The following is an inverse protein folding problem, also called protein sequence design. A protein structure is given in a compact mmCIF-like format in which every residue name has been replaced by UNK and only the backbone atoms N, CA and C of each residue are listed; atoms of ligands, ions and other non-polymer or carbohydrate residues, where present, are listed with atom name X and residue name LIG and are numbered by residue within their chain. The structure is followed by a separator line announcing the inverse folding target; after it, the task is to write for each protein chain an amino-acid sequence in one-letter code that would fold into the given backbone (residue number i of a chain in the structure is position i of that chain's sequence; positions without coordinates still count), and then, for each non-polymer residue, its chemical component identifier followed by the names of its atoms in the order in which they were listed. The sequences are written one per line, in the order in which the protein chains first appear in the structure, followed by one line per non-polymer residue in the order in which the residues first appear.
data_IF_767334218155
#
_entry.id   IF_767334218155
#
_cell.length_a   1.000
_cell.length_b   1.000
_cell.length_c   1.000
_cell.angle_alpha   90.00
_cell.angle_beta   90.00
_cell.angle_gamma   90.00
#
_symmetry.space_group_name_H-M   'P 1'
#
loop_
_entity.id
_entity.type
_entity.pdbx_description
1 polymer ?
#
# COMPACT_ATOMS: atom_id res chain seq x y z
N UNK A 1 -20.14 -8.98 -9.98
CA UNK A 1 -19.87 -10.44 -8.52
C UNK A 1 -18.75 -10.64 -8.91
N UNK A 2 -18.59 -11.59 -9.33
CA UNK A 2 -18.08 -12.50 -9.76
C UNK A 2 -16.79 -12.13 -10.44
N UNK A 3 -17.63 -11.53 -11.57
CA UNK A 3 -16.23 -10.66 -12.62
C UNK A 3 -15.58 -9.71 -12.45
N UNK A 4 -15.89 -8.92 -11.53
CA UNK A 4 -15.63 -7.68 -11.15
C UNK A 4 -14.62 -7.73 -9.74
N UNK A 5 -14.03 -8.75 -9.50
CA UNK A 5 -13.43 -9.14 -8.62
C UNK A 5 -12.42 -9.91 -9.59
N UNK A 6 -12.17 -10.47 -10.41
CA UNK A 6 -11.53 -11.08 -11.58
C UNK A 6 -10.80 -10.25 -11.96
N UNK A 7 -11.40 -8.90 -12.61
CA UNK A 7 -10.72 -7.52 -13.51
C UNK A 7 -9.60 -6.91 -12.32
N UNK A 8 -10.34 -6.77 -11.24
CA UNK A 8 -9.51 -6.21 -10.01
C UNK A 8 -8.42 -6.83 -9.56
N UNK A 9 -8.51 -8.00 -9.39
CA UNK A 9 -7.31 -9.12 -9.19
C UNK A 9 -5.95 -8.60 -10.24
N UNK A 10 -6.98 -8.83 -11.61
CA UNK A 10 -5.65 -8.92 -13.05
C UNK A 10 -5.17 -7.28 -13.03
N UNK A 11 -5.96 -6.69 -12.68
CA UNK A 11 -5.48 -5.11 -12.37
C UNK A 11 -4.23 -5.38 -11.16
N UNK A 12 -4.91 -5.51 -9.78
CA UNK A 12 -4.18 -5.16 -8.89
C UNK A 12 -2.55 -6.61 -8.96
N UNK A 13 -2.32 -7.24 -9.87
CA UNK A 13 -1.29 -7.94 -10.33
C UNK A 13 -0.45 -7.43 -11.13
N UNK A 14 -0.82 -6.50 -12.03
CA UNK A 14 -0.15 -5.41 -12.76
C UNK A 14 0.99 -4.54 -11.88
N UNK A 15 -0.01 -3.87 -11.05
CA UNK A 15 0.78 -2.78 -10.32
C UNK A 15 2.12 -3.21 -9.43
N UNK A 16 1.95 -4.72 -8.67
CA UNK A 16 3.00 -4.77 -7.81
C UNK A 16 2.75 -6.36 -7.00
N UNK A 17 3.50 -6.96 -6.03
CA UNK A 17 3.51 -8.03 -5.61
C UNK A 17 2.08 -7.99 -4.26
N UNK A 18 1.71 -9.33 -3.94
CA UNK A 18 0.61 -9.43 -3.38
C UNK A 18 1.26 -9.43 -1.75
N UNK A 19 0.84 -9.10 -1.02
CA UNK A 19 1.04 -8.96 0.65
C UNK A 19 0.68 -10.17 0.88
N UNK A 20 1.78 -11.35 1.15
CA UNK A 20 1.18 -12.80 1.09
C UNK A 20 0.52 -13.05 2.49
N UNK A 21 1.34 -12.39 3.85
CA UNK A 21 0.73 -12.47 5.31
C UNK A 21 -0.81 -11.45 5.53
N UNK A 22 -1.41 -12.04 4.75
CA UNK A 22 -2.74 -10.94 4.91
C UNK A 22 -3.70 -11.66 5.56
N UNK A 23 -4.30 -11.15 6.65
CA UNK A 23 -4.83 -11.70 7.39
C UNK A 23 -6.81 -11.10 7.23
N UNK A 24 -6.83 -10.27 6.25
CA UNK A 24 -7.90 -9.81 6.25
C UNK A 24 -8.78 -10.38 4.76
N UNK A 25 -9.85 -10.09 4.35
CA UNK A 25 -10.36 -9.90 3.55
C UNK A 25 -9.94 -10.39 2.36
N UNK A 26 -10.50 -10.70 1.24
CA UNK A 26 -10.02 -10.53 -0.41
C UNK A 26 -11.04 -9.57 -1.42
N UNK A 27 -9.93 -9.25 -1.71
CA UNK A 27 -8.59 -9.51 -2.56
C UNK A 27 -7.51 -8.96 -1.72
N UNK A 28 -6.46 -10.02 -1.82
CA UNK A 28 -4.83 -9.60 -1.53
C UNK A 28 -4.51 -8.39 -1.79
N UNK A 29 -4.02 -7.43 -0.99
CA UNK A 29 -3.75 -5.92 -1.11
C UNK A 29 -2.37 -6.09 -2.29
N UNK A 30 -1.89 -5.23 -2.11
CA UNK A 30 -0.39 -4.97 -2.68
C UNK A 30 0.50 -4.94 -1.82
N UNK A 31 1.57 -5.47 -1.99
CA UNK A 31 2.72 -4.86 -0.96
C UNK A 31 3.57 -3.58 -1.37
N UNK A 32 3.05 -2.37 -0.56
CA UNK A 32 3.30 -1.01 -1.08
C UNK A 32 4.74 -0.65 -0.61
N UNK A 33 5.46 -1.74 0.34
CA UNK A 33 7.04 -1.98 0.70
C UNK A 33 7.69 -1.92 -0.65
N UNK A 34 7.05 -3.02 -1.44
CA UNK A 34 7.90 -3.23 -2.16
C UNK A 34 7.61 -3.03 -3.72
N UNK A 35 7.29 -1.85 -3.79
CA UNK A 35 7.03 -0.81 -4.83
C UNK A 35 8.42 0.05 -5.62
N UNK A 36 8.83 0.19 -6.46
CA UNK A 36 9.18 1.41 -6.89
C UNK A 36 9.24 2.38 -5.89
N UNK A 37 10.36 2.98 -5.46
CA UNK A 37 10.43 4.56 -4.65
C UNK A 37 10.27 5.46 -5.28
N UNK A 38 10.56 5.37 -6.61
CA UNK A 38 10.64 6.21 -7.71
C UNK A 38 10.25 5.52 -8.88
N UNK A 39 8.71 5.97 -9.62
CA UNK A 39 8.42 5.52 -11.04
C UNK A 39 9.29 6.29 -12.04
N UNK A 40 9.99 6.04 -12.86
CA UNK A 40 10.57 7.28 -13.75
C UNK A 40 9.52 7.67 -14.67
N UNK A 41 9.50 9.00 -14.95
CA UNK A 41 8.68 9.56 -15.74
C UNK A 41 7.31 9.49 -14.99
N UNK A 42 7.10 9.50 -14.08
CA UNK A 42 5.59 9.63 -13.25
C UNK A 42 4.90 10.76 -13.58
N UNK A 43 4.34 11.71 -13.56
CA UNK A 43 4.17 12.95 -13.31
C UNK A 43 2.52 12.62 -12.22
N UNK A 44 2.97 13.46 -11.20
CA UNK A 44 1.83 13.70 -10.27
C UNK A 44 0.52 14.16 -11.50
N UNK A 45 -0.64 13.53 -11.28
CA UNK A 45 -1.64 13.91 -12.15
C UNK A 45 -2.44 15.16 -11.43
N UNK A 46 -3.12 16.15 -12.20
CA UNK A 46 -3.49 17.83 -11.91
C UNK A 46 -4.71 17.20 -11.11
N UNK A 47 -4.98 17.56 -10.18
CA UNK A 47 -6.09 17.62 -8.96
C UNK A 47 -7.10 18.92 -9.46
N UNK A 48 -7.66 18.61 -11.11
CA UNK A 48 -8.86 19.16 -11.45
C UNK A 48 -9.70 19.38 -10.71
N UNK A 49 -10.59 20.29 -10.19
CA UNK A 49 -12.08 20.02 -9.53
C UNK A 49 -12.68 20.90 -11.01
N UNK A 50 -13.89 20.47 -11.12
CA UNK A 50 -14.76 20.90 -11.86
C UNK A 50 -15.39 22.32 -11.16
N UNK A 51 -15.56 23.12 -11.98
CA UNK A 51 -16.60 24.40 -11.58
C UNK A 51 -17.32 24.11 -10.14
N UNK A 52 -17.13 24.68 -9.63
CA UNK A 52 -18.58 25.11 -8.33
C UNK A 52 -18.05 23.57 -7.27
N UNK A 53 -16.98 22.57 -7.52
CA UNK A 53 -17.00 21.89 -6.71
C UNK A 53 -16.12 22.14 -5.42
N UNK A 54 -15.97 21.86 -4.26
CA UNK A 54 -15.23 22.27 -2.97
C UNK A 54 -14.36 21.20 -2.83
N UNK A 55 -13.13 21.89 -2.68
CA UNK A 55 -11.91 21.26 -2.33
C UNK A 55 -11.80 20.24 -1.12
N UNK A 56 -12.77 20.26 -0.69
CA UNK A 56 -12.83 19.42 0.96
C UNK A 56 -14.71 18.68 0.78
N UNK A 57 -14.99 17.24 1.12
CA UNK A 57 -16.37 16.97 1.97
C UNK A 57 -16.17 17.95 2.79
N UNK A 58 -18.22 17.82 3.20
CA UNK A 58 -18.65 18.38 4.14
C UNK A 58 -18.63 17.03 5.23
N UNK A 59 -19.07 17.70 6.65
CA UNK A 59 -19.24 16.49 7.83
C UNK A 59 -20.02 15.50 7.08
N UNK A 60 -21.22 15.40 6.46
CA UNK A 60 -22.10 14.35 6.12
C UNK A 60 -21.50 13.63 5.06
N UNK A 61 -20.94 13.97 4.06
CA UNK A 61 -19.94 13.04 2.96
C UNK A 61 -18.60 12.44 2.92
N UNK A 62 -18.25 13.29 4.26
CA UNK A 62 -16.58 12.56 5.08
C UNK A 62 -17.06 11.09 6.07
N UNK A 63 -18.63 11.44 6.13
CA UNK A 63 -19.09 10.05 7.34
C UNK A 63 -19.79 8.79 6.41
N UNK A 64 -20.16 9.48 5.06
CA UNK A 64 -20.59 8.74 4.39
C UNK A 64 -19.68 7.90 3.43
N UNK A 65 -18.48 8.38 3.21
CA UNK A 65 -16.78 7.94 2.60
C UNK A 65 -16.68 7.05 3.77
N UNK A 66 -16.31 7.59 5.07
CA UNK A 66 -16.06 6.29 5.95
C UNK A 66 -17.48 4.90 6.40
N UNK A 67 -18.09 5.30 5.77
CA UNK A 67 -19.24 4.26 5.86
C UNK A 67 -18.51 3.39 4.59
N UNK A 68 -18.68 3.48 3.91
CA UNK A 68 -18.84 3.18 2.34
C UNK A 68 -17.12 1.65 2.39
N UNK A 69 -15.57 3.18 3.48
CA UNK A 69 -14.90 2.72 3.16
C UNK A 69 -14.66 1.49 3.76
N UNK A 70 -15.50 1.11 5.05
CA UNK A 70 -15.74 0.23 5.94
C UNK A 70 -15.86 -1.43 5.46
N UNK A 71 -16.73 -0.91 4.57
CA UNK A 71 -16.96 -2.78 3.62
C UNK A 71 -15.93 -2.75 2.60
N UNK A 72 -15.56 -2.05 2.24
CA UNK A 72 -14.44 -2.52 0.97
C UNK A 72 -13.04 -2.62 1.46
N UNK A 73 -12.69 -3.95 0.93
CA UNK A 73 -11.45 -4.35 1.93
C UNK A 73 -10.08 -3.26 1.49
N UNK A 74 -9.07 -3.45 1.80
CA UNK A 74 -7.94 -2.52 1.64
C UNK A 74 -6.88 -2.90 0.39
N UNK A 75 -6.73 -2.13 -0.91
CA UNK A 75 -5.97 -2.65 -1.80
C UNK A 75 -4.70 -2.66 -1.89
N UNK A 76 -4.20 -1.66 -0.48
CA UNK A 76 -2.75 -2.04 -0.27
C UNK A 76 -2.55 -1.95 0.90
N UNK A 77 -1.27 -2.59 1.34
CA UNK A 77 -0.68 -2.77 2.84
C UNK A 77 0.59 -2.81 2.69
N UNK A 78 0.53 -1.54 4.23
CA UNK A 78 2.44 -1.01 4.38
C UNK A 78 2.84 -1.88 5.03
N UNK A 79 3.61 -2.83 4.89
CA UNK A 79 4.42 -3.57 6.64
C UNK A 79 5.09 -2.03 7.76
N UNK A 80 4.67 -2.69 8.67
CA UNK A 80 5.22 -2.05 9.32
C UNK A 80 7.18 -2.35 9.44
N UNK A 81 7.86 -1.41 8.52
CA UNK A 81 9.20 -1.40 8.53
C UNK A 81 9.94 -1.65 9.66
N UNK A 82 10.17 -1.86 10.96
CA UNK A 82 10.96 -2.05 12.07
C UNK A 82 12.43 -2.87 11.47
N UNK A 83 13.01 -3.13 10.41
CA UNK A 83 13.78 -4.04 9.82
C UNK A 83 15.06 -2.97 9.66
N UNK A 84 15.37 -2.25 10.47
CA UNK A 84 16.93 -1.99 10.57
C UNK A 84 17.36 -2.00 11.73
N UNK A 85 16.65 -2.93 12.80
CA UNK A 85 17.40 -3.14 14.37
C UNK A 85 17.29 -4.70 14.51
N UNK A 86 17.87 -5.56 13.56
CA UNK A 86 17.57 -7.26 13.95
C UNK A 86 18.39 -8.10 12.60
N UNK A 87 19.69 -7.53 12.30
CA UNK A 87 20.50 -8.12 11.43
C UNK A 87 21.90 -7.80 11.28
N UNK A 88 22.14 -6.70 11.69
CA UNK A 88 23.40 -6.30 12.01
C UNK A 88 24.26 -7.38 13.38
N UNK A 89 24.31 -8.74 13.12
CA UNK A 89 24.95 -9.79 13.77
C UNK A 89 25.87 -9.16 14.06
N UNK A 90 26.52 -8.27 15.02
CA UNK A 90 27.69 -7.93 15.65
C UNK A 90 28.60 -9.36 16.46
N UNK A 91 28.52 -10.21 15.14
CA UNK A 91 29.88 -11.47 15.38
C UNK A 91 30.69 -11.66 14.51
N UNK A 92 30.97 -10.76 13.92
CA UNK A 92 32.01 -10.75 13.08
C UNK A 92 33.66 -9.71 13.68
N UNK A 93 33.15 -8.86 14.59
CA UNK A 93 34.71 -8.16 14.84
C UNK A 93 35.07 -8.08 16.15
N UNK A 94 34.78 -9.87 16.57
CA UNK A 94 35.52 -9.86 18.10
C UNK A 94 36.42 -11.66 17.78
N UNK A 95 36.95 -11.69 16.17
CA UNK A 95 37.81 -12.60 16.24
C UNK A 95 39.12 -12.27 15.19
N UNK A 96 39.49 -10.60 15.42
CA UNK A 96 40.44 -10.37 14.55
C UNK A 96 41.43 -8.98 15.76
N UNK A 97 41.28 -9.70 16.69
CA UNK A 97 42.02 -8.71 18.52
C UNK A 97 42.94 -9.94 18.83
N UNK A 98 42.89 -11.10 18.44
CA UNK A 98 43.59 -12.05 18.90
C UNK A 98 44.76 -12.96 18.06
N UNK A 99 45.14 -12.23 17.00
CA UNK A 99 46.36 -12.39 16.46
C UNK A 99 47.50 -11.34 16.32
#
# INVERSE_FOLDING_TARGET
MVSELCELNDLLDEIGPRFLDWTGCAPLPVDADLLPPLVMRYKCPFRILLQGVKPYLSNKEMTDMRRLARTTPPHFALGIFISLCRQSTISSFLLQASV
#
